data_IF_895429229066
#
_entry.id   IF_895429229066
#
_cell.length_a   1.000
_cell.length_b   1.000
_cell.length_c   1.000
_cell.angle_alpha   90.00
_cell.angle_beta   90.00
_cell.angle_gamma   90.00
#
_symmetry.space_group_name_H-M   'P 1'
#
loop_
_entity.id
_entity.type
_entity.pdbx_description
1 polymer ?
#
# COMPACT_ATOMS: atom_id res chain seq x y z
N UNK A 1 15.57 10.32 -12.17
CA UNK A 1 15.19 9.12 -11.09
C UNK A 1 14.89 9.72 -9.79
N UNK A 2 13.97 9.99 -9.15
CA UNK A 2 13.73 9.81 -8.09
C UNK A 2 13.15 8.78 -7.36
N UNK A 3 13.42 9.30 -5.99
CA UNK A 3 13.59 8.16 -4.62
C UNK A 3 12.12 8.44 -4.28
N UNK A 4 11.81 7.23 -4.56
CA UNK A 4 10.27 7.77 -3.09
C UNK A 4 10.47 7.69 -1.97
N UNK A 5 10.50 8.68 -0.89
CA UNK A 5 10.65 8.73 0.35
C UNK A 5 9.18 8.70 1.07
N UNK A 6 8.53 7.86 0.97
CA UNK A 6 6.83 7.28 1.09
C UNK A 6 6.38 6.89 2.90
N UNK A 7 5.46 7.06 3.07
CA UNK A 7 4.82 6.70 3.93
C UNK A 7 3.47 6.02 3.53
N UNK A 8 3.13 5.09 4.26
CA UNK A 8 1.24 4.54 4.03
C UNK A 8 0.60 5.40 5.58
N UNK A 9 -0.61 6.15 4.27
CA UNK A 9 -1.32 6.64 4.75
C UNK A 9 -2.54 6.16 5.09
N UNK A 10 -3.20 5.67 6.59
CA UNK A 10 -4.72 4.87 6.60
C UNK A 10 -4.98 5.71 7.15
N UNK A 11 -6.63 5.93 6.42
CA UNK A 11 -7.39 6.88 6.96
C UNK A 11 -8.11 7.22 8.08
N UNK A 12 -6.93 8.18 8.71
CA UNK A 12 -7.39 8.42 10.46
C UNK A 12 -6.98 9.79 10.46
N UNK A 13 -7.66 10.57 11.35
CA UNK A 13 -7.43 11.58 11.52
C UNK A 13 -7.13 11.93 12.99
N UNK A 14 -7.03 11.05 14.04
CA UNK A 14 -7.03 10.60 15.85
C UNK A 14 -8.42 10.91 15.36
N UNK A 15 -8.47 12.03 16.65
CA UNK A 15 -9.98 11.98 17.30
C UNK A 15 -10.94 12.86 16.49
N UNK A 16 -10.99 12.44 15.15
CA UNK A 16 -11.92 12.73 13.86
C UNK A 16 -12.20 11.43 13.81
N UNK A 17 -11.33 10.41 13.56
CA UNK A 17 -11.62 9.29 12.76
C UNK A 17 -11.67 9.23 11.42
N UNK A 18 -12.72 8.57 10.74
CA UNK A 18 -12.58 8.68 9.29
C UNK A 18 -13.07 10.04 8.48
N UNK A 19 -13.60 11.17 9.12
CA UNK A 19 -14.22 12.44 9.41
C UNK A 19 -13.35 13.08 8.52
N UNK A 20 -13.75 13.75 6.82
CA UNK A 20 -12.49 14.24 6.27
C UNK A 20 -12.63 15.89 6.72
N UNK A 21 -11.16 16.21 6.84
CA UNK A 21 -11.07 17.64 6.98
C UNK A 21 -9.62 18.65 6.74
N UNK A 22 -10.18 19.20 5.79
CA UNK A 22 -8.78 19.84 5.01
C UNK A 22 -8.20 20.52 5.76
N UNK A 23 -8.31 21.04 6.58
CA UNK A 23 -7.17 21.29 7.65
C UNK A 23 -6.33 20.42 8.44
N UNK A 24 -6.60 19.54 8.37
CA UNK A 24 -6.05 18.55 9.43
C UNK A 24 -5.30 17.48 8.50
N UNK A 25 -5.92 17.06 7.24
CA UNK A 25 -5.06 16.91 6.39
C UNK A 25 -3.80 17.82 5.81
N UNK A 26 -3.83 18.94 5.72
CA UNK A 26 -2.96 20.01 5.47
C UNK A 26 -1.75 19.99 6.69
N UNK A 27 -2.13 20.01 7.56
CA UNK A 27 -1.16 20.04 8.81
C UNK A 27 -0.60 18.60 8.80
N UNK A 28 -1.23 17.23 8.28
CA UNK A 28 -0.38 16.33 8.33
C UNK A 28 0.35 15.87 7.18
N UNK A 29 0.18 16.24 5.95
CA UNK A 29 0.84 16.71 5.09
C UNK A 29 2.13 17.61 5.00
N UNK A 30 2.00 18.80 6.26
CA UNK A 30 3.15 19.79 6.31
C UNK A 30 3.97 18.93 7.34
N UNK A 31 3.58 18.29 8.06
CA UNK A 31 4.35 17.70 9.22
C UNK A 31 5.01 16.68 8.27
N UNK A 32 4.63 15.87 7.68
CA UNK A 32 5.43 14.68 6.72
C UNK A 32 6.13 15.44 5.55
N UNK A 33 6.06 16.67 5.05
CA UNK A 33 7.08 16.94 4.02
C UNK A 33 8.27 17.80 5.01
N UNK A 34 8.28 18.21 6.65
CA UNK A 34 8.93 18.51 7.44
C UNK A 34 10.19 17.08 7.79
N UNK A 35 9.71 15.88 8.07
CA UNK A 35 10.28 15.40 8.26
C UNK A 35 11.05 14.46 6.58
N UNK A 36 10.81 14.98 5.02
CA UNK A 36 11.13 14.66 4.36
C UNK A 36 10.59 13.75 3.31
N UNK A 37 9.51 13.47 3.66
CA UNK A 37 8.70 12.50 2.49
C UNK A 37 7.98 13.80 1.62
N UNK A 38 8.40 12.82 0.35
CA UNK A 38 7.93 13.38 -0.85
C UNK A 38 6.55 12.50 -1.40
N UNK A 39 6.27 11.50 -0.91
CA UNK A 39 5.20 10.27 -1.34
C UNK A 39 4.40 9.96 -0.63
N UNK A 40 3.19 9.81 -0.77
CA UNK A 40 2.22 9.01 0.06
C UNK A 40 1.20 7.51 -0.34
N UNK A 41 1.00 6.83 0.12
CA UNK A 41 0.22 5.86 -0.22
C UNK A 41 -1.02 5.49 0.42
N UNK A 42 -2.13 5.84 -0.41
CA UNK A 42 -3.64 5.57 0.29
C UNK A 42 -4.00 4.15 1.02
N UNK A 43 -3.18 3.94 2.05
CA UNK A 43 -3.61 2.72 2.46
C UNK A 43 -4.98 2.32 3.79
N UNK A 44 -5.92 1.83 3.32
CA UNK A 44 -6.16 1.22 1.60
C UNK A 44 -7.30 1.13 1.44
N UNK A 45 -7.68 2.60 1.14
CA UNK A 45 -8.90 2.76 0.64
C UNK A 45 -8.96 4.19 -0.80
N UNK A 46 -10.01 4.73 -1.46
CA UNK A 46 -9.84 5.72 -2.28
C UNK A 46 -9.84 6.55 -1.69
N UNK A 47 -9.12 7.59 -1.93
CA UNK A 47 -8.78 9.05 -1.05
C UNK A 47 -9.49 9.85 -1.10
N UNK A 48 -9.88 10.91 -0.09
CA UNK A 48 -10.83 12.14 -0.30
C UNK A 48 -10.08 12.82 -1.76
N UNK A 49 -10.97 13.21 -2.15
CA UNK A 49 -10.69 14.59 -3.23
C UNK A 49 -9.62 15.69 -2.18
N UNK A 50 -9.91 16.25 -1.37
CA UNK A 50 -9.32 16.75 -0.58
C UNK A 50 -8.02 16.93 -0.34
N UNK A 51 -7.62 15.33 -0.08
CA UNK A 51 -6.22 15.01 0.24
C UNK A 51 -5.71 14.77 -1.14
N UNK A 52 -6.20 14.82 -2.30
CA UNK A 52 -5.73 14.30 -3.53
C UNK A 52 -4.87 16.30 -4.28
N UNK A 53 -6.34 17.04 -3.88
CA UNK A 53 -6.17 18.50 -4.26
C UNK A 53 -5.26 18.98 -3.31
N UNK A 54 -4.61 18.73 -2.26
CA UNK A 54 -3.26 18.59 -1.47
C UNK A 54 -2.12 18.36 -2.08
N UNK A 55 -2.25 17.40 -1.93
CA UNK A 55 -0.65 16.65 -2.70
C UNK A 55 -0.51 16.99 -4.01
N UNK A 56 -1.71 18.06 -5.15
CA UNK A 56 -1.39 18.69 -6.02
C UNK A 56 -0.44 19.66 -5.36
N UNK A 57 -1.10 20.66 -4.41
CA UNK A 57 -0.93 22.05 -4.40
C UNK A 57 0.45 22.08 -3.64
N UNK A 58 0.51 21.48 -2.78
CA UNK A 58 1.98 21.07 -1.97
C UNK A 58 3.40 20.27 -2.75
N UNK A 59 3.03 19.45 -4.12
CA UNK A 59 3.73 18.46 -4.62
C UNK A 59 4.08 17.71 -4.16
N UNK A 60 3.44 16.55 -2.90
CA UNK A 60 3.35 15.13 -2.92
C UNK A 60 2.84 14.47 -3.61
N UNK A 61 3.51 13.31 -4.45
CA UNK A 61 3.46 12.21 -5.46
C UNK A 61 2.31 11.60 -4.03
N UNK A 62 1.60 10.52 -4.75
CA UNK A 62 0.45 9.91 -4.52
C UNK A 62 0.61 8.34 -5.19
N UNK A 63 0.72 7.16 -4.55
CA UNK A 63 0.26 6.17 -4.63
C UNK A 63 -1.15 5.69 -4.44
N UNK A 64 -2.04 5.58 -4.84
CA UNK A 64 -3.30 5.52 -5.00
C UNK A 64 -4.22 4.18 -4.90
N UNK A 65 -4.79 3.67 -3.61
CA UNK A 65 -5.00 2.89 -3.67
C UNK A 65 -6.72 2.17 -3.24
N UNK A 66 -7.76 1.30 -4.12
CA UNK A 66 -8.88 1.57 -3.73
C UNK A 66 -9.86 0.87 -2.86
N UNK A 67 -8.82 -0.46 -2.31
CA UNK A 67 -9.08 -1.86 -1.06
C UNK A 67 -8.11 -2.39 -1.17
N UNK A 68 -8.52 -3.19 0.43
CA UNK A 68 -7.29 -4.70 0.39
C UNK A 68 -7.96 -5.61 0.67
N UNK A 69 -9.12 -5.93 -0.14
CA UNK A 69 -9.87 -7.02 -0.12
C UNK A 69 -10.14 -7.40 -1.39
N UNK A 70 -10.11 -8.92 -2.00
CA UNK A 70 -10.31 -9.11 -3.16
C UNK A 70 -11.69 -10.22 -2.95
N UNK A 71 -12.43 -10.80 -4.06
CA UNK A 71 -13.11 -11.73 -3.81
C UNK A 71 -13.14 -13.26 -3.65
N UNK A 72 -11.61 -13.95 -3.91
CA UNK A 72 -11.12 -15.12 -3.54
C UNK A 72 -10.60 -14.91 -2.48
N UNK A 73 -11.45 -15.60 -1.21
CA UNK A 73 -10.83 -16.23 -0.03
C UNK A 73 -10.60 -14.40 0.89
N UNK A 74 -11.91 -13.89 1.02
CA UNK A 74 -11.51 -12.55 1.30
C UNK A 74 -10.99 -12.62 2.51
N UNK A 75 -10.74 -11.65 3.03
CA UNK A 75 -10.17 -11.47 4.94
C UNK A 75 -11.10 -11.40 5.92
N UNK A 76 -12.52 -10.88 5.45
CA UNK A 76 -13.64 -10.84 6.24
C UNK A 76 -14.87 -11.06 5.67
N UNK A 77 -15.63 -11.52 6.23
CA UNK A 77 -17.25 -11.88 5.75
C UNK A 77 -17.94 -10.36 5.72
N UNK A 78 -17.36 -9.30 6.20
CA UNK A 78 -18.17 -7.92 6.09
C UNK A 78 -16.80 -7.37 5.21
N UNK A 79 -15.79 -7.39 4.46
CA UNK A 79 -15.11 -6.92 3.87
C UNK A 79 -15.65 -6.42 2.76
N UNK A 80 -14.34 -6.00 1.54
CA UNK A 80 -14.93 -5.20 0.27
C UNK A 80 -15.08 -7.02 -0.33
N UNK A 81 -14.46 -7.53 -0.31
CA UNK A 81 -14.63 -9.23 -0.94
C UNK A 81 -16.32 -9.63 -0.85
N UNK A 82 -16.91 -9.48 0.16
CA UNK A 82 -17.97 -10.02 0.15
C UNK A 82 -19.01 -8.85 -1.49
N UNK A 83 -18.39 -8.00 -1.98
CA UNK A 83 -19.08 -7.36 -3.24
C UNK A 83 -18.20 -7.07 -4.21
N UNK A 84 -17.22 -7.88 -4.19
CA UNK A 84 -16.13 -7.60 -5.28
C UNK A 84 -16.07 -8.01 -6.68
N UNK A 85 -17.25 -9.11 -6.81
CA UNK A 85 -17.81 -9.49 -7.89
C UNK A 85 -18.63 -8.45 -8.89
N UNK A 86 -19.21 -7.41 -7.56
CA UNK A 86 -20.25 -6.66 -8.35
C UNK A 86 -19.67 -5.26 -8.63
N UNK A 87 -18.71 -5.03 -7.74
CA UNK A 87 -18.74 -3.52 -7.65
C UNK A 87 -16.64 -3.37 -7.63
N UNK A 88 -16.31 -3.86 -7.90
CA UNK A 88 -14.85 -3.95 -8.04
C UNK A 88 -14.08 -3.21 -9.53
N UNK A 89 -14.67 -3.69 -10.32
CA UNK A 89 -14.54 -3.10 -11.92
C UNK A 89 -15.02 -1.59 -12.23
N UNK A 90 -16.35 -1.46 -11.29
CA UNK A 90 -17.10 -0.11 -11.20
C UNK A 90 -16.34 1.14 -10.31
N UNK A 91 -15.90 0.37 -9.05
CA UNK A 91 -15.27 1.37 -8.17
C UNK A 91 -13.70 1.76 -8.48
N UNK A 92 -12.73 0.62 -9.11
CA UNK A 92 -11.36 1.17 -9.80
C UNK A 92 -11.50 1.85 -10.95
N UNK A 93 -12.72 1.73 -12.19
CA UNK A 93 -12.82 2.85 -12.77
C UNK A 93 -13.27 3.76 -12.85
N UNK A 94 -14.22 4.26 -11.52
CA UNK A 94 -14.67 5.51 -10.85
C UNK A 94 -13.23 6.08 -10.72
N UNK A 95 -12.48 5.60 -9.51
CA UNK A 95 -11.18 5.89 -8.94
C UNK A 95 -10.03 7.04 -10.33
N UNK A 96 -10.01 5.97 -11.04
CA UNK A 96 -9.08 6.66 -11.96
C UNK A 96 -9.84 7.43 -12.86
N UNK A 97 -10.97 7.43 -13.45
CA UNK A 97 -11.39 8.43 -14.12
C UNK A 97 -11.84 10.31 -13.14
N UNK A 98 -11.63 9.62 -12.12
CA UNK A 98 -11.88 10.59 -10.93
C UNK A 98 -10.38 11.76 -10.92
N UNK A 99 -9.25 10.56 -10.70
CA UNK A 99 -7.78 10.80 -10.53
C UNK A 99 -6.67 10.99 -11.26
N UNK A 100 -6.94 10.69 -12.43
CA UNK A 100 -5.81 10.29 -13.91
C UNK A 100 -5.76 11.32 -14.10
N UNK A 101 -6.28 12.75 -13.99
CA UNK A 101 -5.91 13.95 -14.33
C UNK A 101 -5.13 15.20 -13.34
N UNK A 102 -5.00 14.41 -12.12
CA UNK A 102 -4.21 14.72 -10.94
C UNK A 102 -2.80 15.04 -11.26
N UNK A 103 -1.82 15.47 -11.30
CA UNK A 103 -0.15 15.52 -11.07
C UNK A 103 0.21 14.65 -9.73
N UNK A 104 0.23 14.77 -8.57
CA UNK A 104 0.20 14.19 -7.99
C UNK A 104 0.39 12.81 -7.97
N UNK A 105 -1.06 12.45 -8.78
CA UNK A 105 -1.18 10.34 -8.90
C UNK A 105 0.13 9.94 -9.88
N UNK A 106 0.78 9.17 -9.28
CA UNK A 106 2.08 8.90 -9.75
C UNK A 106 1.76 7.15 -10.25
N UNK A 107 1.02 6.65 -9.72
CA UNK A 107 1.24 5.10 -9.55
C UNK A 107 -0.63 4.60 -9.00
N UNK A 108 -0.86 3.77 -9.37
CA UNK A 108 -2.42 2.84 -9.51
C UNK A 108 -2.18 1.40 -8.61
N UNK A 109 -2.26 1.56 -7.31
CA UNK A 109 -1.98 0.20 -6.41
C UNK A 109 -3.60 -0.19 -6.52
N UNK A 110 -3.90 -1.80 -7.01
CA UNK A 110 -5.20 -2.33 -7.16
C UNK A 110 -5.73 -3.10 -5.98
N UNK A 111 -4.52 -3.37 -4.84
CA UNK A 111 -4.56 -4.02 -3.85
C UNK A 111 -3.24 -4.00 -2.55
N UNK A 112 -4.34 -4.56 -1.58
CA UNK A 112 -3.19 -5.03 -0.63
C UNK A 112 -3.48 -5.95 0.10
N UNK A 113 -2.32 -7.05 0.15
CA UNK A 113 -2.23 -8.13 0.87
C UNK A 113 -3.14 -9.46 0.99
N UNK A 114 -4.03 -9.09 -0.39
CA UNK A 114 -5.20 -10.22 -0.70
C UNK A 114 -4.75 -11.06 -0.44
N UNK A 115 -5.57 -12.30 0.07
CA UNK A 115 -5.41 -13.81 0.23
C UNK A 115 -5.65 -14.00 -1.24
N UNK A 116 -6.22 -13.50 -2.17
CA UNK A 116 -6.08 -14.29 -3.43
C UNK A 116 -4.42 -14.24 -4.12
N UNK A 117 -3.64 -13.62 -3.99
CA UNK A 117 -2.10 -13.76 -4.39
C UNK A 117 -1.59 -15.17 -4.53
N UNK A 118 -2.38 -16.63 -3.54
CA UNK A 118 -1.81 -17.44 -3.49
C UNK A 118 -2.66 -18.40 -4.50
N UNK A 119 -3.48 -18.04 -5.13
CA UNK A 119 -3.55 -18.95 -6.24
C UNK A 119 -3.96 -18.46 -8.02
N UNK A 120 -4.81 -19.51 -8.74
CA UNK A 120 -5.31 -18.87 -9.73
C UNK A 120 -6.20 -17.82 -10.02
N UNK A 121 -7.64 -18.08 -9.48
CA UNK A 121 -8.58 -17.15 -9.17
C UNK A 121 -7.94 -15.54 -9.26
N UNK A 122 -7.01 -15.78 -8.16
CA UNK A 122 -6.37 -14.26 -7.65
C UNK A 122 -5.56 -13.63 -9.05
N UNK A 123 -5.27 -14.32 -9.73
CA UNK A 123 -4.42 -14.03 -10.86
C UNK A 123 -5.86 -13.65 -12.03
N UNK A 124 -7.30 -13.75 -12.07
CA UNK A 124 -7.72 -13.67 -12.84
C UNK A 124 -8.59 -12.43 -12.05
N UNK A 125 -8.39 -12.33 -10.61
CA UNK A 125 -9.03 -11.15 -10.52
C UNK A 125 -7.80 -9.93 -10.21
N UNK A 126 -6.60 -9.99 -10.92
CA UNK A 126 -5.70 -8.93 -11.06
C UNK A 126 -5.47 -8.98 -12.09
N UNK A 127 -5.96 -9.06 -12.80
CA UNK A 127 -5.72 -9.23 -14.45
C UNK A 127 -7.33 -8.11 -14.74
N UNK A 128 -8.60 -8.42 -14.22
CA UNK A 128 -9.51 -7.74 -14.54
C UNK A 128 -9.37 -6.30 -13.53
N UNK A 129 -9.27 -6.20 -12.74
CA UNK A 129 -8.35 -4.81 -12.05
C UNK A 129 -7.37 -4.05 -12.72
N UNK A 130 -6.63 -4.90 -13.27
CA UNK A 130 -5.68 -4.15 -14.05
C UNK A 130 -5.97 -4.16 -15.49
N UNK A 131 -6.66 -4.34 -15.95
CA UNK A 131 -7.68 -4.50 -17.49
C UNK A 131 -8.89 -2.87 -17.13
N UNK A 132 -9.17 -2.81 -16.44
CA UNK A 132 -10.21 -1.52 -15.80
C UNK A 132 -9.36 -0.92 -15.93
N UNK A 133 -8.38 -0.66 -15.09
CA UNK A 133 -6.98 0.98 -14.93
C UNK A 133 -6.48 0.81 -16.12
N UNK A 134 -6.04 0.21 -17.19
CA UNK A 134 -5.85 0.16 -18.34
C UNK A 134 -6.38 0.76 -19.13
N UNK A 135 -7.40 0.41 -19.61
CA UNK A 135 -8.56 1.00 -20.38
C UNK A 135 -8.68 2.37 -19.98
N UNK A 136 -8.83 3.04 -19.28
CA UNK A 136 -8.83 4.57 -18.72
C UNK A 136 -7.53 5.14 -18.49
N UNK A 137 -6.13 4.55 -18.02
CA UNK A 137 -5.28 5.28 -17.96
C UNK A 137 -4.19 4.13 -18.15
N UNK A 138 -3.57 4.09 -19.28
CA UNK A 138 -2.17 3.77 -20.15
C UNK A 138 -0.85 4.16 -19.57
N UNK A 139 -1.13 5.71 -19.41
CA UNK A 139 0.23 6.08 -18.32
C UNK A 139 1.28 5.81 -17.64
N UNK A 140 0.35 5.31 -16.26
CA UNK A 140 1.04 5.05 -14.90
C UNK A 140 1.01 3.78 -14.92
N UNK A 141 2.17 3.67 -14.22
CA UNK A 141 2.12 1.59 -13.50
C UNK A 141 1.22 1.30 -12.84
N UNK A 142 1.10 0.03 -12.31
CA UNK A 142 -0.17 -0.38 -11.82
C UNK A 142 1.10 -1.15 -11.04
N UNK A 143 0.59 -1.60 -9.36
CA UNK A 143 1.32 -2.44 -8.69
C UNK A 143 0.00 -2.69 -7.93
N UNK A 144 0.40 -3.79 -6.60
CA UNK A 144 -0.51 -4.17 -5.35
C UNK A 144 0.67 -4.44 -4.28
N UNK A 145 0.28 -4.31 -3.41
CA UNK A 145 0.94 -4.46 -1.83
C UNK A 145 0.83 -6.17 -1.62
N UNK A 146 2.24 -6.73 -1.37
CA UNK A 146 2.12 -8.15 -1.11
C UNK A 146 2.93 -8.32 0.14
N UNK A 147 2.18 -9.52 0.34
CA UNK A 147 2.83 -9.84 1.68
C UNK A 147 3.15 -11.24 1.74
N UNK A 148 3.06 -12.21 0.85
CA UNK A 148 3.65 -13.30 0.71
C UNK A 148 4.36 -13.95 0.41
N UNK A 149 5.85 -13.23 0.24
CA UNK A 149 6.99 -13.07 -0.39
C UNK A 149 8.05 -13.95 0.20
N UNK A 150 7.55 -14.15 1.57
CA UNK A 150 8.87 -15.19 2.47
C UNK A 150 8.91 -16.53 1.38
N UNK A 151 7.73 -17.00 1.29
CA UNK A 151 7.30 -18.51 0.81
C UNK A 151 7.75 -18.62 -0.97
N UNK A 152 8.01 -17.31 -1.58
CA UNK A 152 8.28 -16.95 -3.03
C UNK A 152 7.02 -17.35 -3.98
N UNK A 153 5.60 -17.76 -3.44
CA UNK A 153 4.28 -17.84 -3.65
C UNK A 153 3.92 -17.27 -5.03
N UNK A 154 4.02 -15.69 -4.96
CA UNK A 154 3.53 -14.79 -5.71
C UNK A 154 4.76 -14.36 -6.77
N UNK A 155 5.77 -14.91 -6.78
CA UNK A 155 6.94 -14.93 -7.36
C UNK A 155 7.04 -16.19 -8.22
N UNK A 156 6.15 -17.38 -7.73
CA UNK A 156 6.35 -18.61 -8.71
C UNK A 156 4.87 -19.08 -9.47
N UNK A 157 3.81 -18.43 -8.97
CA UNK A 157 2.56 -18.65 -9.36
C UNK A 157 2.44 -17.54 -10.57
N UNK A 158 3.28 -16.76 -10.82
CA UNK A 158 2.88 -15.53 -11.96
C UNK A 158 2.48 -13.91 -11.31
N UNK A 159 1.88 -13.94 -9.84
CA UNK A 159 1.17 -13.32 -9.63
C UNK A 159 2.33 -11.62 -9.74
N UNK A 160 3.03 -11.67 -8.96
CA UNK A 160 3.65 -10.59 -9.16
C UNK A 160 4.76 -9.68 -10.85
N UNK A 161 4.77 -10.86 -11.38
CA UNK A 161 5.13 -11.19 -13.27
C UNK A 161 4.26 -10.22 -13.82
N UNK A 162 2.62 -10.42 -12.72
CA UNK A 162 1.64 -9.89 -14.00
C UNK A 162 1.56 -8.41 -13.34
N UNK A 163 2.43 -7.81 -12.15
CA UNK A 163 2.19 -6.10 -12.41
C UNK A 163 2.99 -5.43 -13.42
N UNK A 164 2.91 -4.03 -13.25
CA UNK A 164 4.11 -3.27 -14.17
C UNK A 164 5.22 -3.23 -12.65
N UNK A 165 4.92 -2.69 -11.67
CA UNK A 165 5.96 -2.67 -10.66
C UNK A 165 5.15 -3.45 -9.29
N UNK A 166 6.45 -4.73 -9.30
CA UNK A 166 5.76 -6.22 -8.10
C UNK A 166 5.83 -4.93 -6.85
N UNK A 167 4.45 -4.61 -6.18
CA UNK A 167 5.05 -4.22 -4.74
C UNK A 167 5.45 -4.95 -3.23
N UNK A 168 6.36 -5.03 -2.80
CA UNK A 168 6.37 -6.17 -1.49
C UNK A 168 5.75 -5.37 -0.17
N UNK A 169 5.38 -5.95 0.82
CA UNK A 169 5.50 -5.32 2.42
C UNK A 169 6.06 -6.53 2.74
N UNK A 170 7.09 -5.52 3.54
CA UNK A 170 8.05 -6.16 4.72
C UNK A 170 9.01 -6.75 4.07
N UNK A 171 10.06 -7.24 4.67
CA UNK A 171 11.01 -8.67 4.20
C UNK A 171 11.89 -8.27 2.97
N UNK A 172 12.78 -7.24 3.77
CA UNK A 172 13.35 -6.55 2.01
C UNK A 172 14.46 -7.40 2.41
N UNK A 173 15.02 -8.25 3.23
CA UNK A 173 15.69 -9.14 3.33
C UNK A 173 15.49 -10.43 1.38
N UNK A 174 14.41 -10.37 1.32
CA UNK A 174 14.38 -11.04 -0.07
C UNK A 174 14.21 -10.46 -1.32
N UNK A 175 14.48 -9.06 -1.17
CA UNK A 175 14.91 -7.87 -2.59
C UNK A 175 15.41 -8.40 -3.26
N UNK A 176 16.62 -8.64 -3.07
CA UNK A 176 17.66 -8.84 -4.24
C UNK A 176 17.20 -10.23 -4.65
N UNK A 177 16.84 -10.97 -4.23
CA UNK A 177 16.01 -12.49 -4.92
C UNK A 177 15.20 -12.48 -5.74
N UNK A 178 14.03 -11.49 -5.41
CA UNK A 178 13.10 -11.62 -6.17
C UNK A 178 13.39 -10.13 -7.49
N UNK A 179 13.89 -9.27 -7.07
CA UNK A 179 14.61 -8.42 -7.95
C UNK A 179 15.38 -9.37 -9.58
N UNK A 180 16.19 -10.57 -9.05
CA UNK A 180 16.65 -11.14 -9.97
C UNK A 180 15.73 -11.94 -10.54
N UNK A 181 14.87 -12.85 -9.99
CA UNK A 181 14.06 -13.72 -10.26
C UNK A 181 12.03 -12.77 -11.25
N UNK A 182 12.31 -11.80 -11.10
CA UNK A 182 11.17 -11.11 -11.72
C UNK A 182 11.93 -10.18 -13.07
N UNK A 183 10.42 -10.43 -14.35
CA UNK A 183 11.01 -9.86 -15.71
C UNK A 183 10.95 -8.70 -15.87
N UNK A 184 11.12 -7.90 -14.87
CA UNK A 184 10.82 -6.56 -15.44
C UNK A 184 11.99 -5.71 -14.62
N UNK A 185 12.80 -6.23 -13.51
CA UNK A 185 14.21 -5.95 -13.22
C UNK A 185 13.45 -4.27 -12.20
N UNK A 186 12.23 -5.12 -11.67
CA UNK A 186 11.75 -3.43 -10.77
C UNK A 186 10.95 -3.81 -9.63
N UNK A 187 11.57 -3.56 -8.50
CA UNK A 187 10.36 -3.55 -7.00
C UNK A 187 10.08 -2.66 -6.53
N UNK A 188 9.05 -2.72 -5.64
CA UNK A 188 8.73 -1.65 -4.70
C UNK A 188 8.69 -1.85 -3.56
N UNK A 189 9.35 -0.83 -2.50
CA UNK A 189 8.73 -1.61 -1.00
C UNK A 189 7.24 -0.43 -0.95
N UNK A 190 6.22 -1.31 -0.98
CA UNK A 190 5.32 -0.60 -0.93
C UNK A 190 4.89 -0.59 0.43
N UNK A 191 5.53 -1.68 1.86
CA UNK A 191 5.21 -1.13 3.32
C UNK A 191 6.57 -1.79 3.38
N UNK A 192 7.46 -0.79 3.36
CA UNK A 192 8.50 -1.44 4.03
C UNK A 192 9.16 -1.95 5.46
N UNK A 193 8.38 -1.36 6.27
CA UNK A 193 8.44 -1.53 7.76
C UNK A 193 7.31 -1.02 8.83
N UNK A 194 6.85 -1.98 9.46
CA UNK A 194 5.91 -1.81 10.44
C UNK A 194 6.44 -1.89 12.00
N UNK A 195 6.95 -0.98 12.56
CA UNK A 195 7.63 -0.23 13.71
C UNK A 195 6.63 0.48 14.33
N UNK A 196 6.06 -0.60 16.04
CA UNK A 196 5.50 -0.25 16.50
C UNK A 196 5.99 0.94 17.57
N UNK A 197 5.54 2.12 17.45
CA UNK A 197 5.82 3.10 18.38
C UNK A 197 4.59 3.77 18.93
N UNK A 198 4.01 4.19 20.28
CA UNK A 198 3.32 5.02 20.15
C UNK A 198 4.22 6.69 20.63
N UNK A 199 2.94 7.19 20.16
CA UNK A 199 3.37 8.88 20.51
C UNK A 199 3.73 9.42 21.82
N UNK A 200 4.93 9.69 22.07
CA UNK A 200 5.45 10.34 23.12
C UNK A 200 5.73 9.17 24.21
N UNK A 201 6.40 7.43 23.92
CA UNK A 201 6.64 6.62 24.29
C UNK A 201 7.71 5.77 23.56
N UNK A 202 9.48 6.50 24.40
CA UNK A 202 10.40 6.21 23.06
C UNK A 202 11.38 5.26 24.31
N UNK A 203 11.52 4.45 23.83
CA UNK A 203 12.89 3.42 24.81
C UNK A 203 13.99 3.04 23.88
N UNK A 204 14.71 4.01 24.40
CA UNK A 204 16.47 3.22 23.93
C UNK A 204 17.38 2.79 24.58
N UNK A 205 18.42 1.39 23.87
CA UNK A 205 18.18 1.73 22.31
C UNK A 205 17.15 1.20 21.90
N UNK A 206 17.03 1.21 20.90
CA UNK A 206 15.93 0.40 19.91
C UNK A 206 16.19 -1.01 19.39
N UNK A 207 15.62 -1.60 19.92
CA UNK A 207 15.78 -3.43 20.12
C UNK A 207 15.66 -3.80 18.35
N UNK A 208 15.98 -4.75 18.58
CA UNK A 208 15.41 -6.02 17.58
C UNK A 208 14.70 -6.85 18.47
N UNK A 209 13.20 -7.25 17.83
CA UNK A 209 12.72 -8.10 18.56
C UNK A 209 11.79 -9.52 17.60
N UNK A 210 12.61 -10.77 17.64
CA UNK A 210 11.59 -11.62 17.10
C UNK A 210 10.01 -11.63 17.55
N UNK A 211 10.21 -12.19 16.16
CA UNK A 211 8.48 -12.27 15.91
C UNK A 211 7.67 -13.01 17.04
N UNK A 212 8.25 -14.07 17.50
CA UNK A 212 7.88 -15.06 18.34
C UNK A 212 7.39 -14.07 19.98
N UNK A 213 8.35 -13.08 20.15
CA UNK A 213 7.89 -12.00 21.26
C UNK A 213 6.60 -11.81 21.58
N UNK A 214 5.74 -11.91 22.60
CA UNK A 214 4.53 -11.68 22.69
C UNK A 214 5.03 -10.14 23.31
N UNK A 215 4.24 -8.86 22.39
CA UNK A 215 4.54 -7.48 22.57
C UNK A 215 3.69 -7.03 23.49
N UNK A 216 4.63 -7.25 24.71
CA UNK A 216 4.07 -6.29 26.14
C UNK A 216 3.73 -4.42 25.41
N UNK A 217 2.45 -3.96 26.68
CA UNK A 217 2.25 -2.42 26.07
C UNK A 217 3.75 -2.14 26.61
N UNK A 218 5.12 -2.08 27.71
CA UNK A 218 6.25 -1.24 27.61
C UNK A 218 7.05 -1.64 26.26
N UNK A 219 6.71 -3.00 25.50
CA UNK A 219 7.62 -3.20 24.35
C UNK A 219 7.57 -2.52 23.46
N UNK A 220 6.41 -1.57 23.14
CA UNK A 220 5.77 -1.78 22.00
C UNK A 220 6.48 -0.61 21.52
N UNK A 221 7.22 0.63 22.01
CA UNK A 221 8.34 1.61 21.63
C UNK A 221 9.55 1.49 21.02
N UNK A 222 9.82 1.67 19.92
CA UNK A 222 11.22 1.62 19.17
C UNK A 222 11.32 0.50 19.28
N UNK A 223 10.63 -0.91 19.04
CA UNK A 223 10.59 -2.23 18.21
C UNK A 223 10.20 -2.15 17.08
N UNK A 224 10.82 -3.37 16.96
CA UNK A 224 9.92 -3.96 15.65
C UNK A 224 10.69 -5.31 15.63
N UNK A 225 9.74 -5.98 14.69
CA UNK A 225 9.18 -7.67 15.06
C UNK A 225 10.57 -8.02 13.34
N UNK A 226 11.15 -9.15 13.61
CA UNK A 226 11.93 -9.52 12.58
C UNK A 226 11.18 -9.95 11.44
N UNK A 227 9.93 -9.81 11.36
CA UNK A 227 8.85 -10.39 9.78
C UNK A 227 8.72 -9.36 9.53
N UNK A 228 8.54 -7.83 9.53
CA UNK A 228 8.07 -6.56 9.55
C UNK A 228 9.30 -5.97 9.41
N UNK A 229 10.00 -6.09 9.24
CA UNK A 229 11.78 -4.87 9.07
C UNK A 229 12.38 -5.74 8.96
N UNK A 230 12.65 -6.87 8.86
CA UNK A 230 13.92 -7.67 8.25
C UNK A 230 13.90 -8.55 7.18
#
# INVERSE_FOLDING_TARGET
PTKFKGVCNHHDLGPLGAAVNKSALRHQLELLKDMGVNAIRTSHNMPAPELVELCDEMGVMMMIEPFDDWGFRPKSPNGYGAVFNEWAEKDISNMVRHYRNNPSVVMWSIGNEVPSQWGEPGIGELMLLRNAVRALDATRPITCGMDQVGQGAVIDNGFAAALDIPGFNYKPQYYDKFHEKLPHGLILGSETASTVSSRGQYFFPVEFKDHNVVLHPENQSNSYDNESCS
#
